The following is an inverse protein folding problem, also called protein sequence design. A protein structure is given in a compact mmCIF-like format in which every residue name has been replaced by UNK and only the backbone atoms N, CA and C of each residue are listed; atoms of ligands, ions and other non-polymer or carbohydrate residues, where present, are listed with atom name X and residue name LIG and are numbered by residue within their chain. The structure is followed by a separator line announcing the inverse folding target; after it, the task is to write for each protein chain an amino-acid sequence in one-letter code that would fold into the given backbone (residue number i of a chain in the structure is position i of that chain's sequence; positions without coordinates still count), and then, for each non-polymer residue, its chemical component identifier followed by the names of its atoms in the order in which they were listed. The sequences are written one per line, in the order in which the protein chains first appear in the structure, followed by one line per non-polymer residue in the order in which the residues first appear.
data_IF_203924044830
#
_entry.id   IF_203924044830
#
_cell.length_a   1.000
_cell.length_b   1.000
_cell.length_c   1.000
_cell.angle_alpha   90.00
_cell.angle_beta   90.00
_cell.angle_gamma   90.00
#
_symmetry.space_group_name_H-M   'P 1'
#
loop_
_entity.id
_entity.type
_entity.pdbx_description
1 polymer ?
#
# COMPACT_ATOMS: atom_id res chain seq x y z
N UNK A 1 12.38 41.14 18.55
CA UNK A 1 11.78 40.40 17.64
C UNK A 1 12.77 38.39 17.81
N UNK A 2 12.23 37.57 18.51
CA UNK A 2 13.20 36.78 18.74
C UNK A 2 12.90 35.32 18.97
N UNK A 3 11.61 35.11 19.70
CA UNK A 3 10.80 34.13 20.34
C UNK A 3 9.84 33.45 19.08
N UNK A 4 9.04 34.22 18.63
CA UNK A 4 7.93 34.06 17.27
C UNK A 4 8.34 33.70 16.14
N UNK A 5 9.18 33.80 15.46
CA UNK A 5 10.25 33.21 14.46
C UNK A 5 10.83 31.72 15.51
N UNK A 6 11.30 31.78 16.31
CA UNK A 6 11.61 30.34 16.61
C UNK A 6 10.21 29.39 17.12
N UNK A 7 9.40 29.74 17.54
CA UNK A 7 8.34 28.91 17.48
C UNK A 7 7.55 28.85 16.26
N UNK A 8 7.65 29.84 15.23
CA UNK A 8 6.98 29.26 13.52
C UNK A 8 8.18 28.02 13.04
N UNK A 9 9.11 28.49 13.37
CA UNK A 9 10.19 27.32 12.77
C UNK A 9 9.95 26.11 13.70
N UNK A 10 9.61 25.49 15.08
CA UNK A 10 9.49 24.18 15.77
C UNK A 10 8.47 23.96 15.03
N UNK A 11 7.19 24.69 15.00
CA UNK A 11 5.75 24.06 14.11
C UNK A 11 5.92 23.63 13.34
N UNK A 12 6.98 24.71 11.80
CA UNK A 12 7.41 23.94 10.64
C UNK A 12 7.99 22.54 10.57
N UNK A 13 9.16 22.26 11.53
CA UNK A 13 9.95 21.39 11.74
C UNK A 13 8.88 20.35 11.87
N UNK A 14 8.26 20.45 13.27
CA UNK A 14 7.70 19.34 13.59
C UNK A 14 6.14 18.51 12.83
N UNK A 15 5.42 19.79 11.89
CA UNK A 15 4.92 19.14 10.54
C UNK A 15 5.35 18.45 9.62
N UNK A 16 6.60 19.01 9.56
CA UNK A 16 7.34 18.18 8.14
C UNK A 16 7.76 16.82 9.17
N UNK A 17 8.31 16.49 9.85
CA UNK A 17 8.55 15.51 10.25
C UNK A 17 7.39 14.23 10.73
N UNK A 18 5.79 15.09 11.12
CA UNK A 18 4.65 14.34 11.36
C UNK A 18 4.24 13.28 9.97
N UNK A 19 4.55 14.10 8.79
CA UNK A 19 4.19 14.11 7.35
C UNK A 19 5.08 13.27 6.91
N UNK A 20 6.38 12.93 7.09
CA UNK A 20 7.32 11.94 7.01
C UNK A 20 6.84 10.55 7.72
N UNK A 21 6.05 10.75 8.93
CA UNK A 21 5.56 9.30 9.08
C UNK A 21 4.24 8.36 8.18
N UNK A 22 4.16 9.23 7.33
CA UNK A 22 2.61 8.54 6.16
C UNK A 22 3.13 7.57 5.30
N UNK A 23 4.37 7.59 5.42
CA UNK A 23 5.62 6.45 4.75
C UNK A 23 5.40 5.23 5.70
N UNK A 24 4.82 5.18 6.97
CA UNK A 24 4.89 4.07 7.53
C UNK A 24 3.85 3.06 7.38
N UNK A 25 3.42 2.27 6.60
CA UNK A 25 2.31 1.52 6.81
C UNK A 25 2.55 0.65 7.49
N UNK A 26 1.23 0.24 8.44
CA UNK A 26 1.11 -0.36 9.43
C UNK A 26 0.95 -1.83 8.70
N UNK A 27 0.05 -1.84 8.00
CA UNK A 27 -0.11 -3.59 7.23
C UNK A 27 1.56 -3.93 6.87
N UNK A 28 2.48 -3.70 6.25
CA UNK A 28 3.49 -3.77 6.53
C UNK A 28 4.53 -4.67 7.52
N UNK A 29 4.07 -3.86 8.71
CA UNK A 29 4.60 -4.40 9.70
C UNK A 29 4.92 -5.63 10.31
N UNK A 30 4.22 -6.46 9.58
CA UNK A 30 4.26 -8.06 10.51
C UNK A 30 4.18 -8.83 8.97
N UNK A 31 4.84 -8.10 7.73
CA UNK A 31 4.26 -9.52 6.66
C UNK A 31 5.51 -10.31 6.88
N UNK A 32 5.51 -11.70 6.34
CA UNK A 32 5.87 -12.61 6.32
C UNK A 32 7.42 -12.48 5.69
N UNK A 33 8.51 -12.00 5.63
CA UNK A 33 10.18 -12.31 4.97
C UNK A 33 10.25 -13.70 4.61
N UNK A 34 9.79 -14.83 5.22
CA UNK A 34 10.27 -15.84 4.72
C UNK A 34 9.23 -16.57 4.19
N UNK A 35 9.03 -17.10 2.84
CA UNK A 35 8.09 -17.82 2.18
C UNK A 35 8.63 -19.09 2.17
N UNK A 36 7.47 -20.27 2.98
CA UNK A 36 8.15 -21.65 2.37
C UNK A 36 7.69 -21.90 1.09
N UNK A 37 8.83 -22.23 0.62
CA UNK A 37 8.64 -23.02 -0.42
C UNK A 37 7.85 -23.49 -1.20
N UNK A 38 7.12 -23.55 -1.94
CA UNK A 38 5.53 -24.48 -2.49
C UNK A 38 4.68 -24.50 -2.09
N UNK A 39 4.19 -23.15 -0.98
CA UNK A 39 3.12 -22.80 -0.20
C UNK A 39 2.95 -21.68 -0.66
N UNK A 40 1.61 -21.39 -0.90
CA UNK A 40 0.80 -20.40 -1.34
C UNK A 40 0.01 -19.82 -0.30
N UNK A 41 0.94 -18.78 0.55
CA UNK A 41 -0.07 -18.23 1.73
C UNK A 41 -0.84 -17.15 1.51
N UNK A 42 -2.30 -17.14 2.12
CA UNK A 42 -2.87 -16.56 2.02
C UNK A 42 -4.62 -16.65 2.11
N UNK A 43 -5.69 -15.89 1.82
CA UNK A 43 -7.01 -16.42 1.74
C UNK A 43 -6.93 -17.45 0.71
N UNK A 44 -7.95 -18.65 0.30
CA UNK A 44 -7.88 -19.49 -0.27
C UNK A 44 -8.40 -19.31 -1.71
N UNK A 45 -8.46 -19.28 -3.05
CA UNK A 45 -8.46 -18.73 -3.95
C UNK A 45 -9.95 -18.64 -3.83
N UNK A 46 -11.14 -17.50 -4.26
CA UNK A 46 -12.70 -18.16 -4.69
C UNK A 46 -12.58 -18.03 -6.21
N UNK A 47 -13.66 -19.07 -6.48
CA UNK A 47 -14.06 -19.87 -7.70
C UNK A 47 -14.65 -18.87 -8.62
N UNK A 48 -14.16 -18.23 -9.54
CA UNK A 48 -14.75 -17.25 -10.87
C UNK A 48 -15.88 -17.41 -10.94
N UNK A 49 -16.64 -16.41 -10.83
CA UNK A 49 -18.19 -16.60 -11.30
C UNK A 49 -18.17 -16.29 -12.91
N UNK A 50 -19.51 -16.83 -14.04
CA UNK A 50 -19.09 -16.95 -15.49
C UNK A 50 -19.04 -15.84 -15.64
N UNK A 51 -19.96 -14.96 -14.67
CA UNK A 51 -19.78 -13.05 -14.93
C UNK A 51 -18.46 -12.61 -14.91
N UNK A 52 -17.87 -12.73 -14.20
CA UNK A 52 -15.94 -12.60 -14.23
C UNK A 52 -15.20 -13.39 -14.92
N UNK A 53 -15.98 -14.64 -15.13
CA UNK A 53 -14.80 -15.18 -16.08
C UNK A 53 -14.97 -14.87 -17.65
N UNK A 54 -16.18 -13.90 -17.96
CA UNK A 54 -16.39 -13.37 -19.46
C UNK A 54 -15.71 -11.55 -19.38
N UNK A 55 -15.90 -11.35 -18.09
CA UNK A 55 -15.46 -9.89 -18.37
C UNK A 55 -13.61 -9.96 -18.29
N UNK A 56 -13.09 -11.31 -17.63
CA UNK A 56 -11.46 -11.18 -17.69
C UNK A 56 -11.15 -11.87 -19.21
N UNK A 57 -12.06 -12.24 -19.99
CA UNK A 57 -11.99 -12.83 -21.45
C UNK A 57 -11.64 -11.54 -22.21
N UNK A 58 -13.20 -10.53 -22.05
CA UNK A 58 -13.03 -9.51 -23.07
C UNK A 58 -11.65 -8.62 -22.78
N UNK A 59 -11.67 -7.95 -21.32
CA UNK A 59 -10.09 -7.70 -21.10
C UNK A 59 -8.76 -8.21 -21.89
N UNK A 60 -8.83 -9.14 -21.80
CA UNK A 60 -7.53 -10.21 -22.50
C UNK A 60 -7.95 -9.84 -23.74
N UNK A 61 -8.59 -10.01 -24.78
CA UNK A 61 -9.00 -9.77 -26.02
C UNK A 61 -8.71 -8.01 -26.34
N UNK A 62 -9.19 -7.17 -25.89
CA UNK A 62 -8.53 -5.52 -25.70
C UNK A 62 -6.73 -5.74 -25.64
N UNK A 63 -6.65 -6.02 -25.40
CA UNK A 63 -4.87 -6.31 -24.66
C UNK A 63 -3.80 -7.34 -25.91
N UNK A 64 -4.82 -7.85 -26.69
CA UNK A 64 -3.96 -8.62 -28.00
C UNK A 64 -3.96 -7.63 -28.98
N UNK A 65 -2.23 -7.55 -29.12
CA UNK A 65 -1.28 -6.69 -30.32
C UNK A 65 -1.70 -7.23 -31.61
#
# INVERSE_FOLDING_TARGET
MGSGNRTLAVVALSVLALSALSGCREDEQNRPLILEKGVYQGAPDEELSEADRRALQQRGDRQRF
#
